data_IF_677538690629
#
_entry.id   IF_677538690629
#
_cell.length_a   1.000
_cell.length_b   1.000
_cell.length_c   1.000
_cell.angle_alpha   90.00
_cell.angle_beta   90.00
_cell.angle_gamma   90.00
#
_symmetry.space_group_name_H-M   'P 1'
#
loop_
_entity.id
_entity.type
_entity.pdbx_description
1 polymer ?
#
# COMPACT_ATOMS: atom_id res chain seq x y z
N UNK A 1 64.30 46.27 -32.31
CA UNK A 1 64.73 46.11 -30.67
C UNK A 1 63.43 45.41 -30.11
N UNK A 2 62.84 44.48 -30.58
CA UNK A 2 62.08 43.29 -29.87
C UNK A 2 62.15 42.13 -30.03
N UNK A 3 63.63 41.75 -30.14
CA UNK A 3 64.07 40.55 -29.61
C UNK A 3 65.09 40.11 -28.97
N UNK A 4 65.47 41.38 -28.03
CA UNK A 4 66.68 41.05 -27.09
C UNK A 4 66.24 40.86 -25.09
N UNK A 5 66.67 39.43 -25.29
CA UNK A 5 66.61 38.95 -23.76
C UNK A 5 66.23 39.75 -22.97
N UNK A 6 65.11 39.89 -22.02
CA UNK A 6 65.07 40.75 -20.72
C UNK A 6 65.79 41.34 -19.92
N UNK A 7 67.12 39.74 -20.15
CA UNK A 7 68.34 40.45 -18.75
C UNK A 7 69.24 41.70 -19.36
N UNK A 8 69.09 41.36 -20.92
CA UNK A 8 69.68 42.21 -21.56
C UNK A 8 69.43 44.07 -21.81
N UNK A 9 68.28 43.83 -21.58
CA UNK A 9 67.42 45.16 -21.43
C UNK A 9 67.44 45.44 -20.21
N UNK A 10 67.32 44.68 -18.64
CA UNK A 10 67.77 45.38 -17.87
C UNK A 10 69.09 46.25 -17.28
N UNK A 11 70.15 45.19 -17.65
CA UNK A 11 71.58 45.62 -17.39
C UNK A 11 71.94 46.93 -18.51
N UNK A 12 71.47 47.18 -20.07
CA UNK A 12 71.18 48.40 -20.77
C UNK A 12 70.61 49.38 -19.92
N UNK A 13 69.67 49.35 -19.07
CA UNK A 13 69.16 50.24 -18.25
C UNK A 13 69.84 50.70 -17.24
N UNK A 14 69.90 49.61 -16.37
CA UNK A 14 70.98 49.86 -15.36
C UNK A 14 72.26 50.79 -15.91
N UNK A 15 73.11 50.03 -16.45
CA UNK A 15 74.33 50.85 -17.58
C UNK A 15 74.23 52.17 -17.68
N UNK A 16 73.10 52.74 -18.36
CA UNK A 16 72.44 53.83 -19.13
C UNK A 16 72.05 54.93 -17.99
N UNK A 17 71.38 54.45 -16.95
CA UNK A 17 71.27 55.22 -16.20
C UNK A 17 72.67 55.70 -14.90
N UNK A 18 73.37 54.66 -14.98
CA UNK A 18 74.67 54.72 -14.29
C UNK A 18 75.65 55.92 -14.64
N UNK A 19 75.42 55.85 -16.29
CA UNK A 19 76.56 57.11 -16.59
C UNK A 19 75.70 57.52 -17.21
N UNK A 20 74.60 58.64 -17.24
CA UNK A 20 73.70 59.38 -17.63
C UNK A 20 74.01 60.85 -16.77
N UNK A 21 74.29 62.06 -17.62
CA UNK A 21 74.33 62.99 -16.90
C UNK A 21 73.28 63.33 -16.15
N UNK A 22 72.10 63.21 -16.24
CA UNK A 22 70.57 63.19 -15.78
C UNK A 22 70.89 62.99 -14.13
N UNK A 23 71.58 61.62 -14.02
CA UNK A 23 71.61 60.95 -12.58
C UNK A 23 73.00 61.82 -11.87
N UNK A 24 74.24 62.10 -12.75
CA UNK A 24 75.31 62.60 -12.09
C UNK A 24 75.04 64.24 -11.72
N UNK A 25 74.27 65.01 -12.15
CA UNK A 25 74.04 66.05 -12.09
C UNK A 25 72.74 65.96 -11.08
N UNK A 26 72.55 64.62 -10.39
CA UNK A 26 71.49 64.79 -9.58
C UNK A 26 69.98 65.50 -10.12
N UNK A 27 69.59 65.65 -11.35
CA UNK A 27 68.70 65.55 -11.30
C UNK A 27 67.22 64.86 -11.03
N UNK A 28 67.62 63.93 -11.10
CA UNK A 28 66.91 62.43 -11.03
C UNK A 28 67.39 61.57 -9.85
N UNK A 29 66.32 61.09 -8.47
CA UNK A 29 67.01 60.63 -7.75
C UNK A 29 67.35 58.78 -8.20
N UNK A 30 67.87 58.14 -7.62
CA UNK A 30 68.26 56.59 -7.94
C UNK A 30 66.84 55.93 -7.96
N UNK A 31 65.85 55.99 -6.63
CA UNK A 31 64.43 55.81 -6.58
C UNK A 31 63.83 56.10 -7.79
N UNK A 32 63.84 57.39 -8.42
CA UNK A 32 62.97 57.85 -9.69
C UNK A 32 63.04 57.04 -11.16
N UNK A 33 64.27 56.17 -11.46
CA UNK A 33 64.62 55.91 -12.52
C UNK A 33 64.73 54.18 -12.20
N UNK A 34 65.27 53.20 -13.54
CA UNK A 34 64.71 52.11 -13.63
C UNK A 34 63.69 51.53 -13.61
N UNK A 35 63.34 50.07 -14.55
CA UNK A 35 62.18 49.53 -14.75
C UNK A 35 61.56 48.82 -13.52
N UNK A 36 62.41 48.16 -12.63
CA UNK A 36 62.64 47.80 -11.63
C UNK A 36 61.86 48.78 -10.21
N UNK A 37 62.50 49.69 -10.43
CA UNK A 37 61.91 50.76 -9.37
C UNK A 37 60.17 51.37 -9.51
N UNK A 38 59.97 51.19 -11.06
CA UNK A 38 58.51 51.79 -11.43
C UNK A 38 57.72 50.02 -11.02
N UNK A 39 58.48 49.16 -11.45
CA UNK A 39 57.72 47.92 -10.82
C UNK A 39 57.32 47.78 -9.56
N UNK A 40 57.91 48.34 -8.61
CA UNK A 40 57.65 48.15 -7.17
C UNK A 40 56.84 49.22 -6.57
N UNK A 41 57.20 50.24 -7.25
CA UNK A 41 56.29 51.43 -7.18
C UNK A 41 54.69 51.40 -7.49
N UNK A 42 54.72 50.51 -8.82
CA UNK A 42 53.41 50.23 -9.32
C UNK A 42 52.55 48.98 -8.01
N UNK A 43 53.28 48.02 -7.66
CA UNK A 43 53.31 47.24 -6.98
C UNK A 43 53.02 47.77 -5.69
N UNK A 44 53.28 48.62 -4.91
CA UNK A 44 52.81 49.21 -3.78
C UNK A 44 51.60 49.79 -3.74
N UNK A 45 51.66 50.70 -4.58
CA UNK A 45 50.12 51.91 -5.12
C UNK A 45 49.31 50.56 -5.53
N UNK A 46 49.04 49.56 -6.57
CA UNK A 46 48.12 48.72 -6.35
C UNK A 46 48.10 48.12 -5.20
N UNK A 47 48.55 47.35 -4.33
CA UNK A 47 48.16 46.60 -3.16
C UNK A 47 47.59 47.67 -2.20
N UNK A 48 48.12 48.82 -2.35
CA UNK A 48 47.40 49.96 -1.18
C UNK A 48 45.98 50.21 -2.23
N UNK A 49 45.65 50.74 -3.25
CA UNK A 49 44.12 50.73 -4.17
C UNK A 49 43.45 49.85 -4.01
N UNK A 50 43.72 48.51 -3.97
CA UNK A 50 43.40 46.99 -3.61
C UNK A 50 42.69 46.97 -2.19
N UNK A 51 43.74 47.36 -1.14
CA UNK A 51 43.07 46.91 0.01
C UNK A 51 42.20 48.33 0.73
N UNK A 52 42.52 49.25 -0.02
CA UNK A 52 41.47 50.64 -0.02
C UNK A 52 40.37 49.96 -0.40
N UNK A 53 40.22 49.82 -1.47
CA UNK A 53 38.89 48.98 -2.49
C UNK A 53 38.07 47.51 -2.09
N UNK A 54 38.99 46.91 -1.61
CA UNK A 54 38.21 45.32 -1.15
C UNK A 54 37.67 45.93 0.96
N UNK A 55 38.21 46.71 1.45
CA UNK A 55 37.80 47.39 2.58
C UNK A 55 36.00 47.92 2.00
N UNK A 56 36.46 48.68 1.37
CA UNK A 56 34.96 49.95 1.11
C UNK A 56 34.28 49.13 0.53
N UNK A 57 34.43 47.93 -0.23
CA UNK A 57 33.65 46.81 -1.42
C UNK A 57 32.74 45.97 0.27
N UNK A 58 33.85 45.19 1.34
CA UNK A 58 33.58 44.74 2.20
C UNK A 58 32.51 45.44 3.29
N UNK A 59 32.53 46.70 3.28
CA UNK A 59 31.57 47.73 3.75
C UNK A 59 30.39 47.74 3.69
N UNK A 60 30.67 48.24 2.14
CA UNK A 60 29.20 48.07 1.26
C UNK A 60 28.45 46.47 1.40
N UNK A 61 29.27 45.85 1.49
CA UNK A 61 28.72 43.91 1.40
C UNK A 61 27.96 44.23 2.78
N UNK A 62 28.63 44.37 3.70
CA UNK A 62 28.08 44.65 5.06
C UNK A 62 26.65 45.60 5.41
N UNK A 63 26.79 46.36 5.12
CA UNK A 63 25.33 46.99 4.84
C UNK A 63 24.29 46.76 4.40
N UNK A 64 24.55 46.45 2.92
CA UNK A 64 23.60 45.25 2.23
C UNK A 64 23.39 44.21 2.65
N UNK A 65 24.13 42.98 3.59
CA UNK A 65 23.43 42.37 4.40
C UNK A 65 22.72 42.79 5.21
N UNK A 66 22.84 43.77 6.26
CA UNK A 66 22.46 44.25 7.27
C UNK A 66 20.85 45.13 6.74
N UNK A 67 21.17 45.77 5.72
CA UNK A 67 19.28 45.86 5.18
C UNK A 67 18.12 44.86 5.01
N UNK A 68 19.51 43.90 4.48
CA UNK A 68 18.45 42.40 3.49
C UNK A 68 18.08 41.56 5.14
N UNK A 69 18.23 41.66 6.04
CA UNK A 69 18.31 40.50 7.16
C UNK A 69 17.27 41.73 7.98
N UNK A 70 17.47 42.73 7.94
CA UNK A 70 16.61 43.87 8.80
C UNK A 70 14.82 44.04 7.85
N UNK A 71 14.73 43.75 6.30
CA UNK A 71 13.38 43.67 5.87
C UNK A 71 13.13 42.75 5.45
N UNK A 72 13.92 41.33 5.54
CA UNK A 72 13.84 40.00 6.22
C UNK A 72 12.87 39.74 7.46
N UNK A 73 13.49 40.01 8.72
CA UNK A 73 12.56 40.23 10.35
C UNK A 73 11.44 41.01 9.78
N UNK A 74 11.29 42.32 9.12
CA UNK A 74 9.95 43.11 9.50
C UNK A 74 9.20 42.13 8.35
N UNK A 75 9.66 41.54 7.46
CA UNK A 75 8.53 40.54 6.42
C UNK A 75 8.17 39.66 7.41
N UNK A 76 9.00 38.77 8.20
CA UNK A 76 8.79 37.40 8.99
C UNK A 76 9.03 37.82 9.98
N UNK A 77 7.95 38.51 11.32
CA UNK A 77 8.55 38.65 12.20
C UNK A 77 8.16 37.58 13.16
N UNK A 78 7.69 36.75 12.32
CA UNK A 78 6.88 35.44 13.64
C UNK A 78 7.71 33.67 13.25
N UNK A 79 8.93 34.62 11.97
CA UNK A 79 9.52 33.11 11.52
C UNK A 79 10.92 33.55 12.06
N UNK A 80 11.53 31.61 12.85
CA UNK A 80 12.66 32.38 13.62
C UNK A 80 13.55 31.36 12.25
N UNK A 81 15.39 32.12 12.36
CA UNK A 81 16.01 31.35 11.72
C UNK A 81 16.01 30.10 12.07
N UNK A 82 15.93 28.97 11.25
CA UNK A 82 16.79 27.72 11.72
C UNK A 82 17.94 27.09 10.66
N UNK A 83 18.58 26.90 11.55
CA UNK A 83 19.81 25.99 10.97
C UNK A 83 19.52 24.62 10.22
N UNK A 84 20.40 23.78 9.29
CA UNK A 84 20.11 22.35 8.87
C UNK A 84 20.14 21.31 10.08
N UNK A 85 20.83 21.49 11.26
CA UNK A 85 20.71 20.76 12.57
C UNK A 85 19.51 20.69 12.97
N UNK A 86 18.89 22.30 13.49
CA UNK A 86 18.00 22.23 14.07
C UNK A 86 16.23 22.31 13.17
N UNK A 87 16.53 21.82 12.15
CA UNK A 87 15.55 21.74 11.09
C UNK A 87 15.32 19.71 11.18
N UNK A 88 16.73 19.10 11.23
CA UNK A 88 17.27 18.04 11.32
C UNK A 88 16.36 16.97 12.58
N UNK A 89 16.44 17.78 14.01
CA UNK A 89 16.17 17.54 15.00
C UNK A 89 14.88 17.80 15.12
N UNK A 90 14.16 18.65 15.11
CA UNK A 90 12.86 18.99 14.44
C UNK A 90 12.09 18.20 13.63
N UNK A 91 12.63 17.92 12.73
CA UNK A 91 12.05 16.28 11.97
C UNK A 91 12.32 15.43 12.51
N UNK A 92 13.10 14.87 13.15
CA UNK A 92 13.23 13.49 13.71
C UNK A 92 12.25 13.74 15.10
N UNK A 93 12.27 14.61 15.82
CA UNK A 93 11.78 14.90 17.29
C UNK A 93 9.57 14.59 16.66
N UNK A 94 9.43 15.14 15.26
CA UNK A 94 8.44 15.18 14.96
C UNK A 94 8.10 13.73 14.75
N UNK A 95 8.80 12.93 14.12
CA UNK A 95 8.62 11.58 13.62
C UNK A 95 8.47 10.46 14.99
N UNK A 96 9.80 11.08 15.93
CA UNK A 96 9.39 10.03 17.28
C UNK A 96 8.50 10.41 18.19
N UNK A 97 7.89 11.85 17.96
CA UNK A 97 6.49 11.90 18.71
C UNK A 97 5.12 11.54 18.32
N UNK A 98 4.44 10.91 16.71
CA UNK A 98 4.40 9.66 16.18
C UNK A 98 4.57 8.51 16.01
N UNK A 99 5.62 8.07 16.51
CA UNK A 99 6.34 6.72 16.90
C UNK A 99 5.80 6.19 18.67
N UNK A 100 5.53 7.62 19.29
CA UNK A 100 5.05 7.39 20.42
C UNK A 100 3.01 7.33 20.15
N UNK A 101 3.33 8.24 19.76
CA UNK A 101 1.15 8.29 19.22
C UNK A 101 0.89 6.90 18.68
N UNK A 102 1.90 6.02 17.86
CA UNK A 102 2.02 4.58 17.59
C UNK A 102 1.40 3.51 18.51
N UNK A 103 2.13 3.82 19.93
CA UNK A 103 2.03 3.24 20.84
C UNK A 103 0.63 3.34 21.78
N UNK A 104 0.09 4.70 21.48
CA UNK A 104 -0.79 4.94 22.36
C UNK A 104 -2.65 4.77 21.03
N UNK A 105 -2.17 3.93 20.19
CA UNK A 105 -3.41 3.45 19.48
C UNK A 105 -4.16 2.70 20.18
N UNK A 106 -5.37 2.73 20.48
CA UNK A 106 -5.91 1.68 21.10
C UNK A 106 -6.03 0.07 20.58
N UNK A 107 -6.28 -1.09 21.77
CA UNK A 107 -6.21 -2.16 21.37
C UNK A 107 -7.12 -2.70 20.35
N UNK A 108 -8.68 -1.95 20.73
CA UNK A 108 -9.65 -2.64 19.70
C UNK A 108 -9.30 -2.00 18.18
N UNK A 109 -8.62 -0.72 17.83
CA UNK A 109 -8.49 -0.41 16.74
C UNK A 109 -7.14 -0.89 16.07
N UNK A 110 -6.72 -1.74 16.72
CA UNK A 110 -5.61 -2.92 16.13
C UNK A 110 -6.42 -4.62 15.59
N UNK A 111 -6.94 -4.72 16.71
CA UNK A 111 -7.84 -5.24 16.41
C UNK A 111 -9.14 -5.71 15.36
N UNK A 112 -9.60 -4.53 15.14
CA UNK A 112 -10.65 -4.56 13.96
C UNK A 112 -10.14 -4.32 12.89
N UNK A 113 -8.86 -3.51 12.65
CA UNK A 113 -8.03 -3.43 11.51
C UNK A 113 -7.24 -5.22 10.69
N UNK A 114 -6.61 -5.71 12.15
CA UNK A 114 -5.89 -6.99 12.06
C UNK A 114 -7.07 -7.93 11.17
N UNK A 115 -8.22 -7.76 12.43
CA UNK A 115 -9.06 -8.65 12.01
C UNK A 115 -9.96 -8.39 9.93
N UNK A 116 -10.42 -6.96 9.61
CA UNK A 116 -10.03 -6.81 8.58
C UNK A 116 -9.45 -7.06 7.27
N UNK A 117 -8.21 -6.72 8.03
CA UNK A 117 -7.33 -7.20 6.50
C UNK A 117 -6.71 -8.74 6.51
N UNK A 118 -6.75 -9.40 7.54
CA UNK A 118 -6.51 -11.00 8.09
C UNK A 118 -7.97 -11.90 6.61
N UNK A 119 -9.24 -10.65 7.23
CA UNK A 119 -9.89 -11.44 6.53
C UNK A 119 -10.31 -11.49 5.17
N UNK A 120 -10.17 -10.06 4.76
CA UNK A 120 -9.80 -9.84 3.33
C UNK A 120 -8.94 -10.48 2.55
N UNK A 121 -7.89 -11.18 3.10
CA UNK A 121 -6.44 -11.66 2.20
C UNK A 121 -7.09 -13.21 2.44
N UNK A 122 -7.74 -13.60 3.43
CA UNK A 122 -7.76 -15.11 4.10
C UNK A 122 -9.40 -15.46 3.44
N UNK A 123 -10.29 -14.85 2.95
CA UNK A 123 -11.84 -15.21 2.64
C UNK A 123 -11.94 -15.90 1.48
N UNK A 124 -11.06 -15.76 0.41
CA UNK A 124 -11.05 -16.17 -0.95
C UNK A 124 -10.47 -17.87 -0.76
N UNK A 125 -9.57 -18.41 -0.01
CA UNK A 125 -9.26 -19.39 0.47
C UNK A 125 -10.51 -20.20 0.98
N UNK A 126 -10.62 -19.50 2.21
CA UNK A 126 -12.14 -20.15 3.43
C UNK A 126 -12.85 -20.71 2.14
N UNK A 127 -13.21 -19.93 1.49
CA UNK A 127 -14.58 -20.00 0.16
C UNK A 127 -14.43 -21.23 -0.76
N UNK A 128 -13.45 -21.10 -1.29
CA UNK A 128 -13.10 -21.78 -2.15
C UNK A 128 -12.42 -22.96 -2.45
N UNK A 129 -11.53 -22.92 -1.51
CA UNK A 129 -10.79 -23.92 -1.02
C UNK A 129 -10.63 -24.74 -0.09
N UNK A 130 -11.30 -24.13 0.44
CA UNK A 130 -12.00 -24.70 1.95
C UNK A 130 -13.75 -25.47 1.80
N UNK A 131 -14.28 -24.55 1.88
CA UNK A 131 -15.84 -24.47 2.28
C UNK A 131 -16.46 -24.81 0.73
N UNK A 132 -16.03 -24.83 -0.22
CA UNK A 132 -16.87 -25.04 -1.43
C UNK A 132 -16.38 -26.34 -2.00
N UNK A 133 -14.85 -26.66 -1.69
CA UNK A 133 -14.13 -28.03 -1.68
C UNK A 133 -14.54 -29.27 -1.29
N UNK A 134 -15.14 -28.84 0.18
CA UNK A 134 -15.66 -29.55 1.18
C UNK A 134 -17.09 -29.76 1.31
N UNK A 135 -17.45 -28.99 0.39
CA UNK A 135 -18.95 -29.25 0.24
C UNK A 135 -19.47 -30.36 -0.86
N UNK A 136 -18.56 -30.32 -1.75
CA UNK A 136 -18.82 -31.80 -2.85
C UNK A 136 -18.47 -32.96 -2.11
N UNK A 137 -17.78 -33.31 -1.27
CA UNK A 137 -17.98 -34.44 -0.60
C UNK A 137 -19.03 -34.96 -0.91
N UNK A 138 -18.85 -36.80 -0.97
CA UNK A 138 -20.06 -37.62 -0.54
C UNK A 138 -20.37 -37.78 0.86
N UNK A 139 -19.89 -37.49 1.66
CA UNK A 139 -20.10 -38.02 2.77
C UNK A 139 -20.24 -36.55 4.05
N UNK A 140 -20.71 -36.56 4.75
CA UNK A 140 -20.32 -36.08 6.07
C UNK A 140 -18.75 -36.61 6.89
N UNK A 141 -18.32 -37.91 6.93
CA UNK A 141 -17.36 -37.55 7.36
C UNK A 141 -15.68 -37.05 6.70
N UNK A 142 -16.50 -37.58 4.95
CA UNK A 142 -15.40 -37.09 4.20
C UNK A 142 -15.63 -35.18 3.58
N UNK A 143 -16.49 -34.95 4.30
CA UNK A 143 -16.63 -32.94 4.19
C UNK A 143 -16.08 -32.87 5.30
N UNK A 144 -15.95 -33.21 6.91
CA UNK A 144 -14.91 -32.70 7.49
C UNK A 144 -13.07 -33.40 7.81
N UNK A 145 -13.30 -34.57 6.71
CA UNK A 145 -11.64 -34.68 6.59
C UNK A 145 -11.45 -33.94 5.62
N UNK A 146 -11.86 -33.71 4.41
CA UNK A 146 -11.49 -32.44 3.79
C UNK A 146 -11.50 -30.81 4.33
N UNK A 147 -11.89 -30.36 5.33
CA UNK A 147 -12.05 -29.27 5.88
C UNK A 147 -10.44 -29.35 6.30
N UNK A 148 -10.98 -30.73 7.39
CA UNK A 148 -9.61 -30.52 8.46
C UNK A 148 -8.36 -30.60 7.62
N UNK A 149 -7.86 -31.02 6.47
CA UNK A 149 -6.70 -31.53 5.85
C UNK A 149 -6.11 -29.96 5.60
N UNK A 150 -6.93 -29.24 4.83
CA UNK A 150 -7.03 -28.11 3.97
C UNK A 150 -6.85 -27.03 5.04
N UNK A 151 -7.46 -26.89 6.13
CA UNK A 151 -6.77 -25.69 7.38
C UNK A 151 -5.55 -26.26 7.81
N UNK A 152 -5.54 -27.53 8.04
CA UNK A 152 -4.15 -28.05 8.65
C UNK A 152 -3.10 -27.88 7.67
N UNK A 153 -3.19 -28.20 6.30
CA UNK A 153 -1.95 -27.49 5.67
C UNK A 153 -1.67 -26.33 5.30
N UNK A 154 -2.71 -25.36 5.33
CA UNK A 154 -2.64 -23.76 5.12
C UNK A 154 -2.29 -23.30 6.49
N UNK A 155 -2.49 -23.81 7.75
CA UNK A 155 -1.79 -23.04 8.88
C UNK A 155 -0.48 -23.13 8.94
N UNK A 156 -0.21 -24.48 8.52
CA UNK A 156 1.52 -25.50 8.66
C UNK A 156 2.21 -23.92 7.66
N UNK A 157 1.55 -23.77 6.64
CA UNK A 157 2.33 -23.15 5.13
C UNK A 157 2.53 -22.12 5.14
N UNK A 158 1.41 -21.13 5.07
CA UNK A 158 0.53 -20.39 4.50
C UNK A 158 0.26 -19.08 5.31
N UNK A 159 -0.86 -19.57 6.15
CA UNK A 159 -1.13 -19.06 7.19
C UNK A 159 -0.20 -18.10 8.06
N UNK A 160 0.93 -18.48 8.70
CA UNK A 160 1.25 -17.40 9.93
C UNK A 160 2.40 -16.69 8.94
N UNK A 161 2.57 -16.95 7.61
CA UNK A 161 3.27 -15.80 6.86
C UNK A 161 2.49 -14.90 6.31
N UNK A 162 0.92 -15.02 5.88
CA UNK A 162 0.12 -13.92 6.29
C UNK A 162 -0.30 -13.06 6.73
N UNK A 163 -0.27 -13.87 8.26
CA UNK A 163 -0.32 -12.86 9.24
C UNK A 163 0.90 -11.93 10.08
N UNK A 164 1.85 -12.28 9.49
CA UNK A 164 3.36 -11.51 9.34
C UNK A 164 3.13 -10.23 8.67
N UNK A 165 2.75 -11.14 7.17
CA UNK A 165 2.95 -9.73 6.12
C UNK A 165 1.88 -8.77 6.15
N UNK A 166 0.24 -9.71 7.12
CA UNK A 166 -0.81 -8.35 7.26
C UNK A 166 -0.25 -7.44 9.09
N UNK A 167 0.71 -8.41 9.84
CA UNK A 167 1.12 -7.35 11.04
C UNK A 167 1.79 -6.24 10.32
N UNK A 168 2.61 -6.65 9.50
CA UNK A 168 3.57 -5.56 9.28
C UNK A 168 2.97 -4.65 8.77
N UNK A 169 1.84 -4.95 7.59
CA UNK A 169 1.38 -3.64 6.55
C UNK A 169 0.52 -3.30 7.60
N UNK A 170 -0.52 -3.35 8.66
CA UNK A 170 -1.21 -2.65 9.79
C UNK A 170 -0.78 -2.16 10.47
N UNK A 171 0.81 -2.32 10.70
CA UNK A 171 1.64 -1.42 11.93
C UNK A 171 2.14 -0.22 11.03
N UNK A 172 2.36 -0.45 9.48
CA UNK A 172 2.65 0.85 9.00
C UNK A 172 2.07 1.80 8.61
N UNK A 173 0.80 0.82 8.02
CA UNK A 173 -0.50 2.15 7.65
C UNK A 173 -0.77 2.69 8.55
N UNK A 174 -0.94 2.02 10.01
CA UNK A 174 -1.36 3.19 11.00
C UNK A 174 0.28 4.15 11.41
N UNK A 175 0.99 3.87 10.95
CA UNK A 175 2.24 5.19 11.48
C UNK A 175 1.80 5.89 10.17
N UNK A 176 1.55 5.74 8.60
CA UNK A 176 1.72 6.53 7.78
C UNK A 176 0.50 7.41 8.14
N UNK A 177 -0.86 6.88 8.55
CA UNK A 177 -1.69 7.22 9.11
C UNK A 177 -1.68 8.68 10.20
N UNK A 178 -0.88 8.12 10.86
CA UNK A 178 -0.69 9.24 11.91
C UNK A 178 0.35 10.62 11.42
N UNK A 179 1.41 10.24 10.84
CA UNK A 179 1.95 10.90 9.84
C UNK A 179 1.29 12.04 9.11
N UNK A 180 0.00 11.92 8.44
CA UNK A 180 -0.53 12.40 6.97
C UNK A 180 -1.78 12.80 8.04
N UNK A 181 -2.19 12.69 9.08
CA UNK A 181 -3.24 13.27 9.99
C UNK A 181 -2.76 14.84 10.51
N UNK A 182 -0.74 14.55 11.00
CA UNK A 182 -0.08 15.93 11.65
C UNK A 182 0.08 16.37 10.31
N UNK A 183 0.21 16.24 8.94
CA UNK A 183 0.49 16.57 8.12
C UNK A 183 -0.22 18.13 7.70
N UNK A 184 -1.92 17.40 7.95
CA UNK A 184 -3.11 18.29 7.64
C UNK A 184 -3.59 18.96 8.99
N UNK A 185 -2.59 19.01 9.72
CA UNK A 185 -2.78 20.17 11.22
C UNK A 185 -2.72 21.08 10.35
N UNK A 186 -2.61 22.23 11.44
CA UNK A 186 -2.00 23.76 11.71
C UNK A 186 -1.46 24.63 11.69
N UNK A 187 -0.18 23.18 12.67
CA UNK A 187 0.77 23.31 12.86
C UNK A 187 2.03 22.88 12.66
N UNK A 188 1.54 22.16 11.14
CA UNK A 188 2.57 21.54 10.19
C UNK A 188 3.64 22.16 9.28
N UNK A 189 4.36 21.89 9.73
CA UNK A 189 5.80 22.32 8.27
C UNK A 189 5.82 22.01 7.62
N UNK A 190 5.57 22.31 6.25
CA UNK A 190 5.43 21.37 4.85
C UNK A 190 7.11 20.84 4.70
N UNK A 191 7.85 21.67 5.29
CA UNK A 191 9.52 21.49 5.43
C UNK A 191 10.11 19.75 5.51
N UNK A 192 9.40 19.13 6.24
CA UNK A 192 9.50 18.10 7.07
C UNK A 192 9.29 17.18 6.41
N UNK A 193 8.09 17.38 5.39
CA UNK A 193 6.89 16.43 4.93
C UNK A 193 7.44 15.31 4.28
N UNK A 194 7.63 15.91 3.56
CA UNK A 194 8.80 14.73 2.68
C UNK A 194 10.13 14.15 2.97
N UNK A 195 11.07 14.50 3.94
CA UNK A 195 11.50 13.81 5.03
C UNK A 195 11.32 12.91 5.63
N UNK A 196 9.67 13.07 6.30
CA UNK A 196 8.64 12.17 6.70
C UNK A 196 8.33 10.94 5.86
N UNK A 197 7.87 11.27 5.13
CA UNK A 197 7.75 10.65 3.91
C UNK A 197 8.35 9.66 3.58
N UNK A 198 9.57 9.65 3.12
CA UNK A 198 10.64 8.90 2.85
C UNK A 198 11.35 7.95 4.19
N UNK A 199 10.86 8.49 5.57
CA UNK A 199 11.32 7.64 6.41
C UNK A 199 10.45 6.44 6.24
N UNK A 200 9.20 6.80 6.22
CA UNK A 200 7.71 5.90 6.41
C UNK A 200 8.08 4.98 5.28
N UNK A 201 8.98 5.00 4.14
CA UNK A 201 9.40 4.12 3.07
C UNK A 201 10.14 3.22 3.33
N UNK A 202 11.35 4.00 4.07
CA UNK A 202 12.52 3.53 4.17
C UNK A 202 12.11 2.56 5.66
N UNK A 203 11.05 2.18 6.89
CA UNK A 203 10.73 1.72 7.37
C UNK A 203 9.92 0.32 6.79
N UNK A 204 9.21 0.84 6.27
CA UNK A 204 8.57 -0.56 5.01
C UNK A 204 9.68 -1.34 4.29
N UNK A 205 10.67 -0.68 4.19
CA UNK A 205 11.43 -1.19 2.74
C UNK A 205 12.24 -2.38 3.99
N UNK A 206 12.77 -1.96 4.88
CA UNK A 206 14.00 -2.29 5.79
C UNK A 206 13.30 -3.06 7.37
N UNK A 207 11.68 -3.21 7.60
CA UNK A 207 11.41 -3.69 8.28
C UNK A 207 11.27 -4.98 8.22
N UNK A 208 11.41 -5.75 9.04
CA UNK A 208 12.21 -7.23 9.40
C UNK A 208 11.39 -7.94 11.04
N UNK A 209 10.10 -8.09 10.90
CA UNK A 209 10.01 -9.13 12.19
C UNK A 209 11.07 -10.11 12.15
N UNK A 210 11.23 -10.76 14.05
CA UNK A 210 11.86 -11.68 14.50
C UNK A 210 11.52 -13.00 13.47
N UNK A 211 12.68 -13.88 12.69
CA UNK A 211 12.17 -14.91 12.18
C UNK A 211 11.70 -15.88 13.17
N UNK A 212 11.95 -16.11 14.57
CA UNK A 212 10.94 -17.01 15.75
C UNK A 212 9.36 -16.48 15.46
N UNK A 213 9.03 -15.42 14.99
CA UNK A 213 7.78 -15.10 15.08
C UNK A 213 6.69 -16.13 13.68
N UNK A 214 7.31 -16.13 13.19
CA UNK A 214 6.87 -17.47 12.26
C UNK A 214 6.61 -18.83 12.29
N UNK A 215 7.44 -19.39 13.50
CA UNK A 215 7.42 -20.71 13.70
C UNK A 215 6.34 -20.42 15.22
N UNK A 216 6.63 -19.09 15.81
CA UNK A 216 5.72 -19.27 17.19
C UNK A 216 4.02 -19.19 16.74
N UNK A 217 3.88 -18.26 15.21
CA UNK A 217 2.57 -18.09 14.84
C UNK A 217 1.92 -19.40 14.21
N UNK A 218 2.87 -20.31 13.77
CA UNK A 218 2.45 -21.69 13.22
C UNK A 218 1.97 -22.31 14.16
N UNK A 219 3.32 -22.62 15.59
CA UNK A 219 2.21 -23.62 16.60
C UNK A 219 1.05 -22.57 17.33
N UNK A 220 1.19 -21.63 17.61
CA UNK A 220 -0.27 -21.16 18.00
C UNK A 220 -1.77 -21.25 16.82
N UNK A 221 -1.50 -21.33 15.61
CA UNK A 221 -2.31 -21.66 14.72
C UNK A 221 -2.71 -22.73 15.02
N UNK A 222 -1.69 -23.65 14.42
CA UNK A 222 -2.19 -25.22 14.44
C UNK A 222 -2.88 -25.53 15.87
N UNK A 223 -2.12 -25.53 16.80
CA UNK A 223 -2.95 -25.88 18.33
C UNK A 223 -4.07 -25.44 18.31
N UNK A 224 -4.61 -23.77 17.75
CA UNK A 224 -6.00 -23.47 17.87
C UNK A 224 -6.85 -23.75 16.72
N UNK A 225 -6.88 -24.16 15.62
CA UNK A 225 -6.96 -25.25 14.90
C UNK A 225 -7.63 -26.91 15.53
N UNK A 226 -6.60 -27.50 15.84
CA UNK A 226 -6.91 -28.88 16.41
C UNK A 226 -7.86 -28.50 18.40
N UNK A 227 -8.02 -27.17 19.05
CA UNK A 227 -9.19 -27.15 19.44
C UNK A 227 -10.39 -27.12 18.80
N UNK A 228 -10.93 -28.52 19.30
CA UNK A 228 -12.81 -28.63 18.56
C UNK A 228 -13.86 -28.08 19.88
N UNK A 229 -13.27 -27.57 20.89
CA UNK A 229 -14.19 -27.29 21.77
C UNK A 229 -14.80 -25.90 21.78
N UNK A 230 -16.17 -25.90 21.62
CA UNK A 230 -16.84 -24.58 22.00
C UNK A 230 -16.92 -24.73 22.96
N UNK A 231 -16.92 -23.87 23.79
CA UNK A 231 -16.76 -24.11 25.53
C UNK A 231 -18.40 -23.12 25.90
N UNK A 232 -18.31 -22.20 25.44
CA UNK A 232 -20.24 -21.50 25.85
C UNK A 232 -20.88 -21.45 24.62
N UNK A 233 -21.86 -20.89 24.67
CA UNK A 233 -23.12 -20.69 23.46
C UNK A 233 -22.64 -19.37 22.98
N UNK A 234 -22.27 -18.19 23.64
CA UNK A 234 -21.72 -16.74 23.06
C UNK A 234 -21.11 -17.11 22.00
N UNK A 235 -19.78 -17.60 22.05
CA UNK A 235 -18.91 -18.35 20.68
C UNK A 235 -19.69 -18.68 20.03
N UNK A 236 -20.15 -19.88 20.05
CA UNK A 236 -21.32 -20.60 19.21
C UNK A 236 -22.03 -19.28 18.23
N UNK A 237 -22.86 -18.69 19.21
CA UNK A 237 -23.90 -17.23 18.40
C UNK A 237 -23.29 -16.51 17.79
N UNK A 238 -21.79 -16.56 17.89
CA UNK A 238 -20.85 -15.85 17.36
C UNK A 238 -20.39 -15.94 16.24
N UNK A 239 -20.14 -16.92 16.02
CA UNK A 239 -19.04 -17.95 14.88
C UNK A 239 -20.57 -18.02 13.40
N UNK A 240 -21.65 -18.59 14.63
CA UNK A 240 -22.46 -18.66 13.25
C UNK A 240 -23.02 -17.40 12.96
N UNK A 241 -22.93 -16.28 13.44
CA UNK A 241 -23.41 -14.80 13.04
C UNK A 241 -22.15 -14.33 12.16
N UNK A 242 -20.80 -14.63 12.52
CA UNK A 242 -19.39 -14.47 11.29
C UNK A 242 -19.86 -14.78 10.20
N UNK A 243 -20.25 -16.77 10.53
CA UNK A 243 -20.12 -17.20 8.80
C UNK A 243 -21.43 -16.85 8.05
N UNK A 244 -22.80 -15.94 8.84
CA UNK A 244 -23.90 -15.78 8.53
C UNK A 244 -23.48 -14.50 7.79
N UNK A 245 -23.31 -13.62 8.44
CA UNK A 245 -22.73 -12.16 7.87
C UNK A 245 -21.75 -12.35 6.39
N UNK A 246 -21.04 -13.32 6.35
CA UNK A 246 -19.78 -13.72 5.52
C UNK A 246 -20.31 -13.91 4.56
N UNK A 247 -21.21 -15.15 4.29
CA UNK A 247 -22.08 -15.61 3.24
C UNK A 247 -22.72 -14.90 2.72
N UNK A 248 -23.51 -14.04 3.52
CA UNK A 248 -24.34 -12.64 3.00
C UNK A 248 -23.58 -11.45 2.26
N UNK A 249 -22.71 -11.47 2.67
CA UNK A 249 -21.48 -9.94 1.74
C UNK A 249 -20.81 -10.79 0.58
N UNK A 250 -20.73 -12.13 0.82
CA UNK A 250 -19.78 -12.82 -0.58
C UNK A 250 -21.12 -12.95 -1.25
N UNK A 251 -22.17 -13.30 -0.74
CA UNK A 251 -23.51 -13.58 -1.67
C UNK A 251 -23.98 -12.20 -2.57
N UNK A 252 -23.73 -11.34 -1.71
CA UNK A 252 -24.08 -9.62 -2.32
C UNK A 252 -23.53 -9.40 -3.09
N UNK A 253 -21.70 -9.94 -2.93
CA UNK A 253 -20.83 -9.27 -4.14
C UNK A 253 -21.01 -10.18 -5.10
N UNK A 254 -21.06 -11.13 -5.47
CA UNK A 254 -21.59 -12.52 -6.07
C UNK A 254 -22.63 -11.91 -6.98
N UNK A 255 -23.83 -12.14 -6.63
CA UNK A 255 -24.57 -11.54 -6.84
C UNK A 255 -24.48 -9.85 -7.69
N UNK A 256 -24.01 -8.97 -7.40
CA UNK A 256 -23.61 -7.84 -7.90
C UNK A 256 -22.75 -8.11 -9.13
N UNK A 257 -21.57 -9.08 -9.09
CA UNK A 257 -21.24 -9.21 -9.94
C UNK A 257 -21.87 -10.11 -11.54
N UNK A 258 -22.71 -10.87 -10.61
CA UNK A 258 -23.61 -11.31 -11.89
C UNK A 258 -24.75 -10.34 -12.84
N UNK A 259 -25.06 -9.29 -11.85
CA UNK A 259 -26.12 -8.63 -12.16
C UNK A 259 -25.55 -6.95 -12.80
N UNK A 260 -23.97 -6.75 -12.18
CA UNK A 260 -24.03 -5.45 -12.84
C UNK A 260 -22.89 -5.83 -13.76
N UNK A 261 -22.71 -4.61 -14.70
CA UNK A 261 -23.18 -3.52 -15.25
C UNK A 261 -22.96 -2.65 -13.73
N UNK A 262 -21.99 -2.64 -13.17
CA UNK A 262 -21.99 -1.37 -12.05
C UNK A 262 -20.30 -0.81 -12.26
N UNK A 263 -19.74 0.03 -13.40
CA UNK A 263 -19.03 0.93 -13.27
C UNK A 263 -19.55 1.58 -14.85
N UNK A 264 -20.44 1.76 -15.31
CA UNK A 264 -21.41 3.03 -16.41
C UNK A 264 -22.18 3.76 -15.80
N UNK A 265 -22.38 4.34 -15.29
CA UNK A 265 -22.88 5.48 -14.70
C UNK A 265 -24.98 5.40 -14.36
N UNK A 266 -25.26 5.38 -13.30
CA UNK A 266 -26.15 5.65 -12.69
C UNK A 266 -27.29 7.00 -13.45
N UNK A 267 -26.27 7.73 -13.68
CA UNK A 267 -27.11 8.82 -13.72
C UNK A 267 -27.60 9.11 -15.71
N UNK A 268 -26.17 7.59 -16.57
CA UNK A 268 -26.99 8.03 -17.96
C UNK A 268 -28.39 7.08 -17.72
N UNK A 269 -28.50 6.14 -17.03
CA UNK A 269 -30.06 5.36 -16.32
C UNK A 269 -31.29 6.57 -16.67
N UNK A 270 -30.47 7.98 -15.53
CA UNK A 270 -31.66 8.79 -15.36
C UNK A 270 -32.25 9.90 -16.93
N UNK A 271 -31.31 9.77 -17.41
CA UNK A 271 -31.36 10.21 -18.90
C UNK A 271 -31.73 9.22 -19.86
N UNK A 272 -32.41 8.17 -19.81
CA UNK A 272 -32.93 7.56 -20.81
C UNK A 272 -32.19 7.25 -21.70
N UNK A 273 -30.83 6.69 -22.05
CA UNK A 273 -29.92 6.16 -22.84
C UNK A 273 -29.26 4.93 -22.67
N UNK A 274 -30.03 3.53 -22.22
CA UNK A 274 -29.18 2.31 -22.11
C UNK A 274 -30.06 1.54 -23.48
N UNK A 275 -29.24 1.29 -23.70
CA UNK A 275 -29.02 -0.17 -24.72
C UNK A 275 -28.27 -1.39 -24.18
N UNK A 276 -28.60 -2.25 -23.47
CA UNK A 276 -27.89 -3.10 -22.98
C UNK A 276 -27.43 -3.91 -23.78
N UNK A 277 -26.17 -4.62 -24.02
CA UNK A 277 -25.31 -4.72 -24.40
C UNK A 277 -25.60 -6.18 -25.09
N UNK A 278 -25.60 -6.61 -26.40
CA UNK A 278 -25.76 -8.31 -26.71
C UNK A 278 -24.93 -9.50 -26.22
N UNK A 279 -24.11 -8.81 -25.10
CA UNK A 279 -23.59 -9.78 -24.05
C UNK A 279 -23.90 -10.26 -23.17
N UNK A 280 -24.68 -8.79 -22.55
CA UNK A 280 -25.24 -8.98 -21.46
C UNK A 280 -26.90 -9.76 -21.01
N UNK A 281 -26.99 -9.95 -22.33
CA UNK A 281 -28.46 -10.48 -22.78
C UNK A 281 -28.32 -12.20 -22.76
N UNK A 282 -27.31 -12.46 -23.54
CA UNK A 282 -26.90 -13.40 -24.03
C UNK A 282 -26.13 -14.11 -22.39
N UNK A 283 -25.47 -13.14 -21.49
CA UNK A 283 -25.01 -14.03 -20.02
C UNK A 283 -26.54 -14.16 -18.94
N UNK A 284 -27.23 -13.44 -19.49
CA UNK A 284 -28.42 -13.54 -18.38
C UNK A 284 -29.85 -14.84 -19.26
N UNK A 285 -29.40 -14.66 -20.31
CA UNK A 285 -30.36 -16.23 -20.48
C UNK A 285 -29.67 -17.02 -20.49
N UNK A 286 -28.27 -17.26 -20.20
CA UNK A 286 -27.87 -18.60 -20.21
C UNK A 286 -27.43 -19.01 -18.82
N UNK A 287 -27.75 -17.70 -17.50
CA UNK A 287 -27.68 -17.83 -16.61
C UNK A 287 -28.81 -18.38 -16.00
N UNK A 288 -29.91 -17.92 -16.87
CA UNK A 288 -31.38 -18.81 -16.26
C UNK A 288 -31.97 -20.08 -16.47
N UNK A 289 -31.08 -20.31 -17.99
CA UNK A 289 -30.88 -21.67 -17.89
C UNK A 289 -30.61 -22.49 -17.39
N UNK A 290 -29.31 -22.00 -16.72
CA UNK A 290 -28.45 -22.68 -15.87
C UNK A 290 -28.99 -23.24 -14.50
N UNK A 291 -29.61 -22.02 -14.34
CA UNK A 291 -30.14 -21.96 -12.73
C UNK A 291 -31.37 -22.93 -12.81
N UNK A 292 -32.07 -23.09 -13.76
CA UNK A 292 -33.24 -24.12 -14.10
C UNK A 292 -32.59 -25.68 -14.00
N UNK A 293 -31.51 -25.75 -14.36
CA UNK A 293 -30.84 -26.95 -14.08
C UNK A 293 -30.58 -27.28 -12.27
N UNK A 294 -30.10 -26.21 -11.44
CA UNK A 294 -30.09 -26.16 -10.30
C UNK A 294 -31.20 -26.20 -9.62
N UNK A 295 -32.20 -25.92 -10.03
CA UNK A 295 -33.60 -25.84 -9.20
C UNK A 295 -33.76 -27.38 -9.61
N UNK A 296 -33.53 -28.15 -10.51
CA UNK A 296 -33.82 -29.59 -10.84
C UNK A 296 -33.10 -30.32 -10.29
N UNK A 297 -31.94 -30.15 -10.10
CA UNK A 297 -30.47 -30.90 -8.96
C UNK A 297 -31.16 -30.67 -7.16
N UNK A 298 -31.73 -29.71 -6.92
CA UNK A 298 -32.46 -29.38 -5.83
C UNK A 298 -33.26 -30.30 -5.50
N UNK A 299 -34.55 -30.50 -6.67
CA UNK A 299 -35.53 -31.35 -6.17
C UNK A 299 -35.54 -32.73 -6.42
N UNK A 300 -34.57 -33.00 -7.29
CA UNK A 300 -33.71 -34.51 -7.44
C UNK A 300 -33.52 -35.20 -6.19
N UNK A 301 -32.25 -33.94 -4.92
CA UNK A 301 -31.76 -34.16 -4.10
C UNK A 301 -32.66 -34.52 -3.29
N UNK A 302 -33.97 -33.83 -3.08
CA UNK A 302 -34.72 -34.35 -1.58
C UNK A 302 -35.64 -35.82 -2.21
N UNK A 303 -35.96 -36.03 -3.36
CA UNK A 303 -36.58 -37.34 -3.37
C UNK A 303 -35.95 -38.56 -2.85
N UNK A 304 -34.46 -38.73 -2.99
CA UNK A 304 -33.78 -39.90 -3.43
C UNK A 304 -32.59 -39.89 -1.92
N UNK A 305 -33.30 -39.22 -1.19
CA UNK A 305 -32.39 -38.98 0.62
C UNK A 305 -30.81 -39.02 0.70
N UNK A 306 -30.33 -39.23 -1.33
CA UNK A 306 -28.52 -38.50 -0.85
C UNK A 306 -28.45 -37.01 -1.17
N UNK A 307 -28.41 -36.19 0.32
CA UNK A 307 -29.32 -35.57 0.97
C UNK A 307 -27.63 -34.44 0.02
N UNK A 308 -26.45 -35.14 -0.38
CA UNK A 308 -25.20 -34.44 -0.09
C UNK A 308 -24.37 -34.06 -1.48
N UNK A 309 -25.26 -34.63 -2.46
CA UNK A 309 -24.02 -34.05 -4.17
C UNK A 309 -24.22 -33.11 -4.45
N UNK A 310 -23.28 -32.06 -3.72
CA UNK A 310 -22.96 -30.40 -4.29
C UNK A 310 -22.15 -30.95 -5.73
N UNK A 311 -22.94 -31.31 -6.69
CA UNK A 311 -21.52 -31.59 -7.78
C UNK A 311 -21.64 -30.43 -8.65
N UNK A 312 -20.57 -29.32 -8.83
CA UNK A 312 -19.73 -28.31 -9.16
C UNK A 312 -19.62 -28.59 -10.37
N UNK A 313 -19.51 -29.58 -10.76
CA UNK A 313 -19.46 -29.11 -12.69
C UNK A 313 -21.02 -29.27 -13.31
N UNK A 314 -21.05 -29.21 -14.53
CA UNK A 314 -21.82 -29.79 -15.77
C UNK A 314 -21.50 -30.91 -16.23
N UNK A 315 -22.22 -31.67 -16.46
CA UNK A 315 -22.15 -33.12 -17.02
C UNK A 315 -22.41 -32.56 -18.62
N UNK A 316 -21.68 -33.58 -19.77
CA UNK A 316 -21.68 -33.42 -20.78
C UNK A 316 -23.17 -33.12 -21.78
N UNK A 317 -24.44 -34.43 -20.90
CA UNK A 317 -25.84 -33.77 -21.52
C UNK A 317 -26.75 -32.53 -20.69
N UNK A 318 -26.07 -32.12 -19.66
CA UNK A 318 -26.62 -30.78 -19.43
C UNK A 318 -25.96 -29.83 -20.08
N UNK A 319 -24.89 -29.65 -20.04
CA UNK A 319 -23.98 -28.93 -20.88
C UNK A 319 -24.73 -28.72 -22.37
N UNK A 320 -24.60 -29.86 -23.09
CA UNK A 320 -25.25 -30.38 -24.35
C UNK A 320 -26.80 -29.43 -24.43
N UNK A 321 -27.49 -29.75 -23.25
CA UNK A 321 -28.82 -29.11 -23.13
C UNK A 321 -28.72 -27.91 -23.03
N UNK A 322 -28.23 -26.75 -22.17
CA UNK A 322 -28.12 -25.56 -21.86
C UNK A 322 -28.08 -25.23 -23.28
N UNK A 323 -26.79 -25.62 -24.11
CA UNK A 323 -26.56 -25.30 -25.56
C UNK A 323 -27.37 -25.03 -26.82
N UNK A 324 -28.55 -26.59 -26.36
CA UNK A 324 -29.62 -26.29 -27.48
C UNK A 324 -30.80 -25.34 -27.12
N UNK A 325 -30.92 -25.28 -25.68
CA UNK A 325 -32.14 -24.38 -25.31
C UNK A 325 -31.61 -23.04 -25.77
N UNK A 326 -30.18 -22.38 -25.56
CA UNK A 326 -29.94 -21.15 -25.89
C UNK A 326 -29.98 -21.14 -27.61
N UNK A 327 -29.92 -21.97 -28.17
CA UNK A 327 -29.51 -21.99 -29.72
C UNK A 327 -30.98 -22.18 -30.05
N UNK A 328 -32.21 -22.59 -29.61
CA UNK A 328 -33.48 -22.55 -30.01
C UNK A 328 -33.73 -20.90 -29.45
N UNK A 329 -33.24 -19.98 -28.59
CA UNK A 329 -33.40 -19.38 -28.42
C UNK A 329 -32.74 -17.63 -29.30
N UNK A 330 -32.08 -18.26 -30.08
CA UNK A 330 -31.06 -17.91 -31.17
C UNK A 330 -30.00 -16.82 -30.64
N UNK A 331 -29.82 -17.39 -30.02
CA UNK A 331 -28.07 -17.80 -29.16
C UNK A 331 -26.91 -18.29 -29.24
N UNK A 332 -25.89 -18.33 -30.14
CA UNK A 332 -24.67 -19.31 -30.12
C UNK A 332 -23.81 -18.67 -29.24
N UNK A 333 -23.47 -19.82 -28.83
CA UNK A 333 -22.53 -19.44 -27.40
C UNK A 333 -21.62 -20.58 -27.48
N UNK A 334 -19.86 -20.69 -26.94
CA UNK A 334 -19.39 -22.05 -26.99
C UNK A 334 -19.37 -22.31 -25.82
N UNK A 335 -18.96 -23.86 -25.49
CA UNK A 335 -19.08 -24.28 -24.67
C UNK A 335 -17.99 -23.95 -23.30
N UNK A 336 -17.28 -23.31 -23.34
CA UNK A 336 -16.10 -22.58 -22.38
C UNK A 336 -16.81 -21.16 -22.28
N UNK A 337 -18.17 -20.46 -22.54
CA UNK A 337 -18.81 -19.60 -22.61
C UNK A 337 -20.20 -19.70 -21.38
N UNK A 338 -20.51 -20.88 -21.86
CA UNK A 338 -21.20 -22.13 -21.04
C UNK A 338 -20.66 -22.56 -19.46
N UNK A 339 -19.53 -22.65 -19.69
CA UNK A 339 -18.62 -23.08 -18.69
C UNK A 339 -18.09 -21.83 -17.17
N UNK A 340 -17.86 -21.06 -17.92
CA UNK A 340 -17.67 -19.36 -17.42
C UNK A 340 -18.70 -19.04 -16.70
N UNK A 341 -19.94 -19.11 -16.97
CA UNK A 341 -21.08 -18.35 -16.76
C UNK A 341 -22.04 -19.55 -15.42
N UNK A 342 -21.37 -20.73 -15.84
CA UNK A 342 -21.89 -21.68 -15.07
C UNK A 342 -21.49 -21.89 -13.77
N UNK A 343 -20.19 -21.59 -13.74
CA UNK A 343 -18.80 -21.43 -11.97
C UNK A 343 -19.39 -19.77 -11.19
N UNK A 344 -20.36 -19.09 -11.56
CA UNK A 344 -20.75 -17.97 -11.29
C UNK A 344 -22.10 -18.37 -10.53
N UNK A 345 -23.10 -19.00 -11.69
CA UNK A 345 -23.69 -18.93 -11.35
C UNK A 345 -24.35 -20.37 -10.20
N UNK A 346 -23.25 -20.80 -10.23
CA UNK A 346 -23.25 -22.04 -9.10
C UNK A 346 -22.56 -21.25 -7.54
N UNK A 347 -21.94 -20.67 -7.95
CA UNK A 347 -21.66 -20.16 -6.64
C UNK A 347 -22.89 -19.08 -5.84
N UNK A 348 -23.15 -18.57 -6.86
CA UNK A 348 -24.37 -17.64 -6.29
C UNK A 348 -25.16 -18.73 -5.83
N UNK A 349 -25.76 -19.62 -6.32
CA UNK A 349 -26.75 -20.63 -5.76
C UNK A 349 -26.03 -21.43 -4.04
N UNK A 350 -25.00 -21.59 -4.88
CA UNK A 350 -24.53 -22.63 -3.11
C UNK A 350 -24.56 -21.75 -1.85
N UNK A 351 -24.22 -20.46 -2.13
CA UNK A 351 -24.22 -19.36 -1.15
C UNK A 351 -25.87 -19.28 -0.56
N UNK A 352 -26.74 -19.11 -1.40
CA UNK A 352 -27.77 -19.05 -1.44
C UNK A 352 -28.54 -20.38 -0.13
N UNK A 353 -28.20 -21.68 -0.90
CA UNK A 353 -28.17 -22.48 0.05
C UNK A 353 -27.85 -22.73 0.93
N UNK A 354 -26.38 -22.17 1.74
CA UNK A 354 -25.86 -22.43 2.82
C UNK A 354 -26.00 -21.29 4.08
N UNK A 355 -26.82 -20.05 3.20
CA UNK A 355 -27.14 -18.64 4.29
C UNK A 355 -28.25 -19.07 4.60
N UNK A 356 -29.39 -20.34 4.16
CA UNK A 356 -30.44 -20.76 4.76
C UNK A 356 -29.75 -21.85 6.26
N UNK A 357 -28.92 -22.79 5.88
CA UNK A 357 -28.53 -23.60 6.80
C UNK A 357 -27.99 -22.77 8.06
N UNK A 358 -27.22 -21.55 8.06
CA UNK A 358 -26.50 -21.34 8.73
C UNK A 358 -26.96 -20.42 10.14
N UNK A 359 -28.71 -19.88 9.21
CA UNK A 359 -29.78 -19.37 10.59
C UNK A 359 -30.12 -20.50 11.55
N UNK A 360 -30.49 -22.02 10.76
CA UNK A 360 -30.74 -23.05 11.47
C UNK A 360 -29.14 -23.17 12.50
N UNK A 361 -28.21 -23.32 11.99
CA UNK A 361 -26.68 -23.44 13.20
C UNK A 361 -26.73 -22.91 14.78
N UNK A 362 -27.48 -21.64 14.76
CA UNK A 362 -27.80 -20.52 15.94
C UNK A 362 -28.30 -21.68 16.81
N UNK A 363 -29.59 -22.74 16.22
CA UNK A 363 -30.32 -23.43 17.25
C UNK A 363 -29.67 -24.78 17.75
N UNK A 364 -28.27 -25.20 17.15
CA UNK A 364 -27.89 -26.85 17.09
C UNK A 364 -26.87 -26.33 18.09
N UNK A 365 -26.57 -25.75 18.92
CA UNK A 365 -26.16 -25.41 20.34
C UNK A 365 -26.58 -26.20 21.34
N UNK A 366 -27.65 -26.73 21.22
CA UNK A 366 -27.97 -27.38 22.05
C UNK A 366 -27.77 -28.82 22.52
N UNK A 367 -27.92 -28.96 21.20
CA UNK A 367 -27.12 -30.87 20.41
C UNK A 367 -25.95 -31.07 20.14
N UNK A 368 -25.11 -30.08 20.09
CA UNK A 368 -23.90 -30.13 20.05
C UNK A 368 -23.44 -30.68 21.92
N UNK A 369 -24.28 -29.30 22.80
CA UNK A 369 -23.90 -29.41 24.19
C UNK A 369 -24.22 -31.63 25.16
N UNK A 370 -24.99 -31.88 23.99
CA UNK A 370 -25.61 -32.98 24.01
C UNK A 370 -24.93 -34.50 24.18
N UNK A 371 -23.80 -33.74 23.20
CA UNK A 371 -22.98 -34.79 22.30
C UNK A 371 -23.90 -35.61 21.25
N UNK A 372 -24.97 -34.70 20.84
CA UNK A 372 -25.83 -35.71 19.56
C UNK A 372 -25.04 -35.32 18.31
N UNK A 373 -23.81 -35.63 18.21
CA UNK A 373 -22.66 -35.12 17.06
C UNK A 373 -22.99 -36.86 16.56
N UNK A 374 -23.50 -36.79 15.05
CA UNK A 374 -23.13 -38.29 13.89
C UNK A 374 -24.50 -38.78 13.97
N UNK A 375 -25.46 -38.69 14.72
CA UNK A 375 -26.87 -39.86 14.52
C UNK A 375 -27.95 -39.63 14.02
N UNK A 376 -28.72 -38.24 14.10
CA UNK A 376 -29.52 -37.63 14.02
C UNK A 376 -30.35 -36.26 13.81
N UNK A 377 -29.55 -35.82 12.66
CA UNK A 377 -30.03 -34.81 11.71
C UNK A 377 -29.87 -35.42 10.47
N UNK A 378 -31.14 -36.06 9.92
CA UNK A 378 -31.57 -36.12 9.10
C UNK A 378 -32.06 -34.92 8.15
#
# INVERSE_FOLDING_TARGET
>A
NADDPIDLIQKYEEEFFQNSKLFRDGIFKANQTTTRNLSFAVSDCFWKMVKESVEQQTDTFKATKFTLETEWKNSFPKMREQDRDELFEKARGEILDEVVNLSLIPSQQWEDNLTKYLWEKMSNFIFDDVFLTAAQAESISDFNTTVDVKLQQWAEKELPRQCIDIGQFVLLDEFQNLIEREQKSRSNDPITNDIKLQVVQECRTRHQWDAKALDSLRVIQTQALQDRSVSDKQQWESAAKFMESTIRNELQHQESELNSNQNQSSWRKFMGFQQTTIEETYRKLCAKELERILISRQQFDQTTKNSYTFRSTLDFDELTTVKKNLQTQKIDVSNDYITDVWQRVYKVHFLKRNLSTCLDCRRFFYYYQKGISDQGVS
#
